data_IF_689550847034
#
_entry.id   IF_689550847034
#
_cell.length_a   1.000
_cell.length_b   1.000
_cell.length_c   1.000
_cell.angle_alpha   90.00
_cell.angle_beta   90.00
_cell.angle_gamma   90.00
#
_symmetry.space_group_name_H-M   'P 1'
#
loop_
_entity.id
_entity.type
_entity.pdbx_description
1 polymer ?
#
# COMPACT_ATOMS: atom_id res chain seq x y z
N UNK A 1 -5.87 -7.90 -1.28
CA UNK A 1 -6.66 -6.80 -0.64
C UNK A 1 -7.42 -6.31 -1.62
N UNK A 2 -8.53 -5.70 -2.42
CA UNK A 2 -9.37 -5.17 -3.05
C UNK A 2 -9.08 -4.11 -3.35
N UNK A 3 -9.36 -3.30 -4.41
CA UNK A 3 -8.70 -2.39 -5.06
C UNK A 3 -9.73 -1.35 -4.99
N UNK A 4 -9.83 -1.11 -3.68
CA UNK A 4 -11.31 -0.31 -3.18
C UNK A 4 -10.71 0.78 -2.25
N UNK A 5 -9.46 0.54 -1.78
CA UNK A 5 -8.87 1.07 -0.11
C UNK A 5 -7.77 2.17 -1.05
N UNK A 6 -7.42 1.98 -2.46
CA UNK A 6 -6.08 3.17 -2.55
C UNK A 6 -6.49 3.29 -4.17
N UNK A 7 -6.22 4.65 -4.69
CA UNK A 7 -5.90 4.68 -5.99
C UNK A 7 -4.60 5.53 -6.55
N UNK A 8 -3.78 5.23 -7.11
CA UNK A 8 -2.84 5.74 -7.95
C UNK A 8 -3.28 6.41 -8.86
N UNK A 9 -3.72 7.58 -9.17
CA UNK A 9 -4.07 8.65 -10.21
C UNK A 9 -2.39 9.26 -10.89
N UNK A 10 -2.36 8.54 -12.61
CA UNK A 10 -0.75 8.99 -13.11
C UNK A 10 -0.65 10.51 -13.57
N UNK A 11 -2.19 10.63 -13.64
CA UNK A 11 -2.38 12.03 -14.49
C UNK A 11 -2.09 13.07 -13.81
N UNK A 12 -2.89 12.99 -12.64
CA UNK A 12 -1.92 14.40 -11.37
C UNK A 12 -0.91 13.64 -10.89
N UNK A 13 -0.59 12.56 -10.67
CA UNK A 13 0.48 11.87 -9.66
C UNK A 13 0.42 12.19 -8.26
N UNK A 14 -1.35 11.60 -8.03
CA UNK A 14 -1.44 11.55 -6.57
C UNK A 14 -2.35 10.41 -6.04
N UNK A 15 -1.48 9.74 -5.40
CA UNK A 15 -2.08 8.42 -4.59
C UNK A 15 -3.11 9.09 -3.27
N UNK A 16 -4.15 8.43 -3.01
CA UNK A 16 -5.47 8.49 -2.73
C UNK A 16 -5.50 7.47 -1.82
N UNK A 17 -6.05 7.38 -0.26
CA UNK A 17 -5.66 6.01 0.39
C UNK A 17 -7.09 6.35 1.36
N UNK A 18 -8.04 4.83 1.48
CA UNK A 18 -8.87 5.29 2.48
C UNK A 18 -8.39 5.76 4.07
N UNK A 19 -9.14 6.63 4.28
CA UNK A 19 -9.04 7.74 5.76
C UNK A 19 -9.34 6.87 6.78
N UNK A 20 -9.85 5.24 6.68
CA UNK A 20 -10.46 5.00 8.00
C UNK A 20 -8.88 3.33 7.83
N UNK A 21 -8.37 3.42 7.43
CA UNK A 21 -7.07 2.52 7.38
C UNK A 21 -6.30 2.94 8.72
N UNK A 22 -5.94 1.89 9.08
CA UNK A 22 -4.99 2.14 10.41
C UNK A 22 -3.76 0.80 10.23
N UNK A 23 -2.99 0.92 10.90
CA UNK A 23 -1.94 0.01 11.13
C UNK A 23 -1.19 -0.37 10.18
N UNK A 24 -1.02 -2.10 10.16
CA UNK A 24 -0.82 -2.79 8.40
C UNK A 24 -1.57 -2.75 7.40
N UNK A 25 -3.21 -2.44 7.79
CA UNK A 25 -3.60 -2.16 6.61
C UNK A 25 -3.69 -1.10 5.56
N UNK A 26 -3.56 0.20 7.08
CA UNK A 26 -2.91 1.65 6.17
C UNK A 26 -1.44 1.06 5.25
N UNK A 27 -0.30 0.09 6.01
CA UNK A 27 0.86 0.23 5.45
C UNK A 27 1.07 -0.52 4.17
N UNK A 28 0.02 -1.89 4.34
CA UNK A 28 -0.15 -2.83 2.83
C UNK A 28 -0.47 -1.76 1.58
N UNK A 29 -1.74 -1.16 1.83
CA UNK A 29 -2.20 -0.29 0.88
C UNK A 29 -1.34 0.84 0.40
N UNK A 30 -0.74 1.78 1.58
CA UNK A 30 0.36 2.71 0.97
C UNK A 30 1.44 1.60 -0.34
N UNK A 31 1.25 1.09 0.54
CA UNK A 31 2.83 -0.03 -0.32
C UNK A 31 2.37 -0.49 -1.92
N UNK A 32 1.28 -0.93 -1.53
CA UNK A 32 0.88 -1.32 -2.62
C UNK A 32 0.41 -0.13 -4.05
N UNK A 33 -0.19 1.21 -3.71
CA UNK A 33 -0.19 2.09 -4.53
C UNK A 33 1.23 2.67 -5.01
N UNK A 34 2.37 2.68 -3.97
CA UNK A 34 3.36 3.06 -4.37
C UNK A 34 4.58 2.06 -5.29
N UNK A 35 3.76 1.02 -5.34
CA UNK A 35 3.97 0.21 -5.81
C UNK A 35 3.74 0.29 -7.46
N UNK A 36 2.39 0.32 -7.64
CA UNK A 36 1.53 1.00 -8.95
C UNK A 36 2.12 2.34 -9.51
N UNK A 37 2.56 2.94 -8.88
CA UNK A 37 2.94 4.47 -9.40
C UNK A 37 4.34 4.05 -9.64
N UNK A 38 5.29 3.24 -9.45
CA UNK A 38 6.48 2.78 -10.57
C UNK A 38 7.01 1.76 -11.12
N UNK A 39 5.41 0.65 -11.34
CA UNK A 39 5.93 0.24 -12.44
C UNK A 39 3.99 -0.43 -12.27
N UNK A 40 3.68 0.27 -13.43
CA UNK A 40 2.28 0.56 -13.89
C UNK A 40 1.55 -0.90 -14.62
N UNK A 41 3.11 -1.59 -15.08
CA UNK A 41 2.30 -2.67 -15.82
C UNK A 41 2.51 -3.98 -15.25
N UNK A 42 3.20 -3.82 -13.98
CA UNK A 42 2.94 -4.87 -12.91
C UNK A 42 1.73 -5.55 -12.81
N UNK A 43 1.43 -7.42 -12.61
CA UNK A 43 0.35 -7.73 -12.39
C UNK A 43 0.08 -7.39 -10.74
N UNK A 44 -1.38 -6.93 -10.59
CA UNK A 44 -2.24 -6.78 -9.28
C UNK A 44 -1.61 -8.09 -8.72
N UNK A 45 -1.36 -9.39 -8.72
CA UNK A 45 -1.72 -10.63 -8.11
C UNK A 45 0.16 -10.23 -7.36
N UNK A 46 1.07 -9.83 -8.65
CA UNK A 46 2.52 -9.79 -7.95
C UNK A 46 2.27 -8.36 -7.11
N UNK A 47 2.01 -7.09 -7.89
CA UNK A 47 1.72 -5.56 -6.29
C UNK A 47 0.85 -6.11 -5.21
N UNK A 48 0.31 -7.05 -5.29
CA UNK A 48 -0.32 -7.76 -3.85
C UNK A 48 0.78 -8.32 -3.01
N UNK A 49 1.13 -9.47 -3.72
CA UNK A 49 2.54 -10.16 -3.18
C UNK A 49 3.36 -9.37 -2.18
N UNK A 50 3.87 -8.84 -3.28
CA UNK A 50 4.58 -7.86 -2.46
C UNK A 50 4.45 -7.01 -1.73
N UNK A 51 3.16 -6.51 -1.69
CA UNK A 51 2.94 -5.19 -0.54
C UNK A 51 2.60 -5.65 0.71
N UNK A 52 2.04 -7.34 0.64
CA UNK A 52 1.90 -7.68 1.86
C UNK A 52 3.01 -8.29 3.04
N UNK A 53 3.87 -8.93 1.93
CA UNK A 53 5.01 -9.19 2.26
C UNK A 53 5.92 -7.76 2.96
N UNK A 54 5.95 -6.49 2.09
CA UNK A 54 7.17 -5.55 2.90
C UNK A 54 6.00 -5.18 3.93
N UNK A 55 4.59 -5.15 3.88
CA UNK A 55 4.11 -4.56 5.36
C UNK A 55 4.37 -5.20 6.68
N UNK A 56 4.38 -6.68 6.31
CA UNK A 56 4.49 -7.73 7.26
C UNK A 56 6.21 -7.63 7.89
N UNK A 57 6.95 -7.89 7.14
CA UNK A 57 8.84 -7.30 7.49
C UNK A 57 8.99 -5.80 8.05
N UNK A 58 8.05 -4.83 7.45
CA UNK A 58 8.40 -3.45 8.14
C UNK A 58 7.30 -3.56 9.72
N UNK A 59 6.71 -3.88 9.49
CA UNK A 59 5.69 -4.06 11.04
C UNK A 59 6.85 -5.03 12.07
N UNK A 60 7.26 -6.15 11.58
CA UNK A 60 8.14 -7.18 12.49
C UNK A 60 9.12 -6.06 12.80
N UNK A 61 9.79 -4.86 12.22
CA UNK A 61 10.76 -4.19 12.33
C UNK A 61 10.73 -3.29 13.43
N UNK A 62 9.08 -3.20 13.70
CA UNK A 62 8.41 -2.02 15.12
C UNK A 62 8.14 -0.86 14.25
N UNK A 63 7.88 -0.65 12.99
CA UNK A 63 7.23 0.57 12.64
C UNK A 63 5.77 -0.11 12.67
N UNK A 64 5.19 0.90 13.62
CA UNK A 64 3.79 0.50 14.09
C UNK A 64 3.22 2.37 13.57
N UNK A 65 1.50 2.52 13.17
CA UNK A 65 1.64 3.59 13.43
C UNK A 65 1.83 4.78 14.91
N UNK A 66 2.35 5.79 14.13
CA UNK A 66 2.54 6.43 15.70
C UNK A 66 1.21 7.27 16.76
N UNK A 67 0.78 6.31 17.24
CA UNK A 67 -0.20 6.64 18.66
C UNK A 67 -0.74 5.26 19.04
N UNK A 68 0.20 5.22 20.14
CA UNK A 68 0.19 3.95 21.09
C UNK A 68 -0.10 5.07 21.96
#
# INVERSE_FOLDING_TARGET
MPAFYGECDYASRTITVCSTLHGIDLLDTLIHEVIHARWPDLSEEAVLEVATLLAHVIEAEGFTDADD
#
